data_IF_268057535628
#
_entry.id   IF_268057535628
#
_cell.length_a   1.000
_cell.length_b   1.000
_cell.length_c   1.000
_cell.angle_alpha   90.00
_cell.angle_beta   90.00
_cell.angle_gamma   90.00
#
_symmetry.space_group_name_H-M   'P 1'
#
loop_
_entity.id
_entity.type
_entity.pdbx_description
1 polymer ?
#
# COMPACT_ATOMS: atom_id res chain seq x y z
N UNK A 1 -29.70 -13.07 -7.40
CA UNK A 1 -28.57 -13.50 -6.93
C UNK A 1 -27.77 -12.18 -6.45
N UNK A 2 -28.25 -11.49 -5.61
CA UNK A 2 -27.92 -10.16 -5.21
C UNK A 2 -26.58 -9.81 -4.68
N UNK A 3 -25.50 -9.38 -5.14
CA UNK A 3 -24.35 -9.30 -4.37
C UNK A 3 -24.47 -8.28 -3.22
N UNK A 4 -24.16 -9.14 -1.81
CA UNK A 4 -24.26 -8.70 -0.39
C UNK A 4 -23.39 -7.16 -0.54
N UNK A 5 -22.52 -7.01 -1.37
CA UNK A 5 -21.29 -5.52 -1.30
C UNK A 5 -22.18 -4.62 -1.54
N UNK A 6 -21.73 -3.86 -0.81
CA UNK A 6 -21.92 -1.84 -0.86
C UNK A 6 -21.63 -2.20 -2.65
N UNK A 7 -22.37 -1.46 -3.33
CA UNK A 7 -21.79 -1.07 -4.93
C UNK A 7 -20.80 -0.27 -4.68
N UNK A 8 -19.39 -0.17 -5.54
CA UNK A 8 -18.43 1.10 -5.24
C UNK A 8 -19.13 1.90 -4.68
N UNK A 9 -18.93 2.54 -3.46
CA UNK A 9 -19.50 4.23 -3.62
C UNK A 9 -18.44 5.04 -4.38
N UNK A 10 -19.79 6.02 -5.11
CA UNK A 10 -18.87 7.12 -5.71
C UNK A 10 -17.18 6.88 -5.45
N UNK A 11 -16.46 6.61 -5.98
CA UNK A 11 -15.22 6.59 -6.12
C UNK A 11 -14.28 7.51 -5.47
N UNK A 12 -14.45 7.71 -3.87
CA UNK A 12 -14.09 8.72 -3.22
C UNK A 12 -12.75 8.88 -3.81
N UNK A 13 -12.75 10.04 -4.00
CA UNK A 13 -11.28 10.78 -4.96
C UNK A 13 -10.40 10.34 -3.33
N UNK A 14 -9.57 9.86 -3.84
CA UNK A 14 -8.37 9.61 -2.80
C UNK A 14 -7.68 11.11 -2.45
N UNK A 15 -7.47 11.22 -1.86
CA UNK A 15 -6.34 12.38 -1.71
C UNK A 15 -5.25 12.64 -1.19
N UNK A 16 -4.14 13.37 -0.84
CA UNK A 16 -3.26 13.34 -0.29
C UNK A 16 -1.57 13.25 -0.67
N UNK A 17 -0.43 13.35 -0.34
CA UNK A 17 0.77 13.18 -0.82
C UNK A 17 1.55 12.06 -0.09
N UNK A 18 1.71 10.72 -0.31
CA UNK A 18 2.29 9.60 -0.02
C UNK A 18 3.90 9.95 0.21
N UNK A 19 4.29 9.49 1.29
CA UNK A 19 5.46 9.48 1.94
C UNK A 19 6.37 8.52 2.40
N UNK A 20 7.84 8.79 1.55
CA UNK A 20 8.59 7.72 1.97
C UNK A 20 8.72 7.69 3.45
N UNK A 21 8.22 6.33 3.95
CA UNK A 21 8.86 5.58 5.08
C UNK A 21 10.39 4.76 5.21
N UNK A 22 11.14 5.46 4.49
CA UNK A 22 12.43 4.70 4.71
C UNK A 22 13.24 5.46 5.71
N UNK A 23 13.81 4.58 6.87
CA UNK A 23 14.89 4.64 7.87
C UNK A 23 16.49 4.43 7.85
N UNK A 24 17.48 4.66 8.12
CA UNK A 24 18.29 4.28 8.29
C UNK A 24 18.54 3.17 9.43
N UNK A 25 17.96 3.38 10.34
CA UNK A 25 17.86 2.34 11.65
C UNK A 25 16.39 2.41 12.42
N UNK A 26 16.05 1.64 13.08
CA UNK A 26 14.70 1.61 14.25
C UNK A 26 14.37 2.79 14.90
N UNK A 27 15.66 3.57 15.29
CA UNK A 27 15.74 4.67 15.98
C UNK A 27 15.73 6.06 15.14
N UNK A 28 15.92 6.13 13.67
CA UNK A 28 15.92 7.33 12.67
C UNK A 28 14.33 7.49 12.56
N UNK A 29 14.55 8.75 12.40
CA UNK A 29 13.08 9.26 11.61
C UNK A 29 13.09 8.96 10.19
N UNK A 30 11.48 9.03 9.67
CA UNK A 30 11.25 7.98 8.42
C UNK A 30 12.09 9.95 7.48
N UNK A 31 12.41 9.25 5.92
CA UNK A 31 12.60 10.01 5.13
C UNK A 31 11.81 11.55 5.05
N UNK A 32 10.56 11.11 4.64
CA UNK A 32 9.48 11.67 4.80
C UNK A 32 9.62 12.59 3.34
N UNK A 33 10.36 12.44 2.58
CA UNK A 33 9.93 13.01 0.94
C UNK A 33 9.16 12.26 0.24
N UNK A 34 8.59 13.32 -0.57
CA UNK A 34 7.79 12.89 -1.75
C UNK A 34 7.80 11.20 -2.23
N UNK A 35 6.98 10.14 -1.60
CA UNK A 35 6.66 8.62 -1.95
C UNK A 35 6.58 9.23 -3.72
N UNK A 36 7.23 8.43 -4.76
CA UNK A 36 7.11 8.06 -6.26
C UNK A 36 6.71 6.78 -6.26
N UNK A 37 7.44 5.61 -5.36
CA UNK A 37 7.10 4.28 -5.61
C UNK A 37 6.32 3.80 -4.30
N UNK A 38 5.39 2.61 -5.04
CA UNK A 38 4.87 1.74 -4.00
C UNK A 38 5.43 0.20 -3.69
N UNK A 39 6.10 -0.42 -3.02
CA UNK A 39 6.90 -1.79 -3.09
C UNK A 39 6.07 -2.91 -2.44
N UNK A 40 5.75 -3.69 -2.99
CA UNK A 40 5.12 -5.62 -2.10
C UNK A 40 6.47 -5.93 -1.84
N UNK A 41 6.78 -6.11 -0.92
CA UNK A 41 7.93 -6.53 0.23
C UNK A 41 7.25 -8.48 -0.02
N UNK A 42 5.88 -8.75 0.48
CA UNK A 42 5.71 -9.92 0.01
C UNK A 42 4.11 -9.57 0.12
N UNK A 43 3.47 -10.97 -1.21
CA UNK A 43 2.54 -10.85 -1.08
C UNK A 43 1.08 -11.81 -0.85
N UNK A 44 1.79 -12.81 0.69
CA UNK A 44 1.34 -13.69 1.39
C UNK A 44 0.01 -12.74 1.88
N UNK A 45 -1.35 -14.13 1.66
CA UNK A 45 -2.93 -12.98 2.95
C UNK A 45 -2.20 -13.51 4.01
N UNK A 46 -2.74 -12.09 5.13
CA UNK A 46 -2.48 -12.16 6.20
C UNK A 46 -1.25 -12.03 6.85
N UNK A 47 0.14 -11.97 5.48
CA UNK A 47 1.47 -11.57 6.22
C UNK A 47 1.74 -10.36 5.06
N UNK A 48 1.05 -10.12 3.90
CA UNK A 48 1.56 -8.53 3.25
C UNK A 48 2.25 -7.62 3.82
N UNK A 49 2.93 -7.13 3.25
CA UNK A 49 4.16 -6.22 3.67
C UNK A 49 4.27 -5.23 2.16
N UNK A 50 3.83 -3.68 2.66
CA UNK A 50 4.18 -2.46 1.65
C UNK A 50 5.04 -1.35 2.42
N UNK A 51 5.30 -0.69 1.12
CA UNK A 51 6.20 0.49 1.94
C UNK A 51 5.93 1.77 0.98
N UNK A 52 5.85 2.78 0.70
CA UNK A 52 6.12 3.67 0.14
C UNK A 52 7.63 4.16 0.14
N UNK A 53 8.52 4.80 -1.21
CA UNK A 53 9.60 4.98 -1.21
C UNK A 53 9.71 5.79 -1.74
N UNK A 54 11.06 7.25 -2.10
CA UNK A 54 11.19 8.13 -2.94
C UNK A 54 12.24 7.16 -4.32
N UNK A 55 12.71 8.15 -4.75
CA UNK A 55 13.44 7.37 -5.94
C UNK A 55 14.43 6.74 -5.33
N UNK A 56 15.82 7.46 -4.40
CA UNK A 56 16.39 7.09 -4.41
C UNK A 56 16.61 6.14 -3.31
N UNK A 57 15.54 6.12 -2.16
CA UNK A 57 15.62 4.83 -1.46
C UNK A 57 15.19 3.05 -2.36
N UNK A 58 14.28 3.96 -3.23
CA UNK A 58 13.95 2.12 -4.00
C UNK A 58 15.21 1.53 -5.11
N UNK A 59 16.16 2.90 -5.34
CA UNK A 59 17.51 2.11 -5.92
C UNK A 59 18.11 1.37 -4.68
N UNK A 60 18.16 2.00 -3.56
CA UNK A 60 18.81 1.47 -2.68
C UNK A 60 18.22 0.10 -2.26
N UNK A 61 16.55 -0.18 -2.32
CA UNK A 61 16.11 -1.64 -2.07
C UNK A 61 16.11 -2.06 -2.97
N UNK A 62 16.59 -2.15 -4.28
CA UNK A 62 16.71 -3.15 -5.37
C UNK A 62 18.02 -3.57 -5.08
N UNK A 63 19.07 -2.89 -4.29
CA UNK A 63 20.39 -3.44 -4.44
C UNK A 63 20.37 -4.49 -3.06
N UNK A 64 19.83 -4.35 -2.19
CA UNK A 64 19.56 -4.97 -0.97
C UNK A 64 18.63 -5.83 -0.50
N UNK A 65 18.12 -5.78 -1.30
CA UNK A 65 16.67 -6.50 -1.14
C UNK A 65 15.71 -7.12 -2.04
N UNK A 66 15.23 -8.29 -1.78
CA UNK A 66 14.20 -8.97 -2.96
C UNK A 66 12.58 -8.70 -2.70
N UNK A 67 11.69 -7.97 -3.33
CA UNK A 67 10.67 -7.67 -3.37
C UNK A 67 9.60 -8.25 -4.43
N UNK A 68 8.25 -8.37 -4.03
CA UNK A 68 7.61 -9.27 -5.26
C UNK A 68 6.98 -8.48 -6.09
N UNK A 69 7.01 -7.26 -6.23
CA UNK A 69 5.96 -6.02 -7.53
C UNK A 69 6.58 -4.80 -6.45
N UNK A 70 6.72 -3.96 -7.39
CA UNK A 70 6.90 -2.51 -7.24
C UNK A 70 6.33 -1.33 -8.47
N UNK A 71 5.26 -0.58 -8.33
CA UNK A 71 5.06 0.54 -9.11
C UNK A 71 4.98 1.89 -8.84
N UNK A 72 4.59 2.79 -10.11
CA UNK A 72 4.61 4.11 -8.94
C UNK A 72 3.47 4.32 -8.27
N UNK A 73 3.70 5.04 -7.10
CA UNK A 73 2.64 5.39 -6.40
C UNK A 73 1.82 6.88 -6.87
N UNK A 74 0.54 6.05 -6.59
CA UNK A 74 -0.33 7.45 -6.96
C UNK A 74 -1.70 7.39 -5.25
N UNK A 75 -2.05 7.96 -5.36
CA UNK A 75 -3.51 8.29 -4.59
C UNK A 75 -4.13 6.76 -5.02
N UNK A 76 -4.37 6.81 -6.32
CA UNK A 76 -5.12 5.56 -6.89
C UNK A 76 -4.52 4.17 -6.90
N UNK A 77 -3.59 3.93 -6.23
CA UNK A 77 -2.33 2.95 -6.60
C UNK A 77 -3.10 1.72 -6.37
N UNK A 78 -3.76 0.92 -7.04
CA UNK A 78 -4.82 -0.34 -6.75
C UNK A 78 -4.27 -1.34 -7.75
N UNK A 79 -3.70 -2.28 -7.80
CA UNK A 79 -3.05 -3.37 -7.81
C UNK A 79 -4.24 -4.41 -7.82
N UNK A 80 -4.22 -5.03 -8.50
CA UNK A 80 -5.06 -6.28 -8.99
C UNK A 80 -5.12 -7.32 -7.42
N UNK A 81 -6.30 -7.87 -6.77
CA UNK A 81 -6.10 -8.26 -5.72
C UNK A 81 -5.58 -7.30 -4.34
N UNK A 82 -5.57 -6.15 -4.63
CA UNK A 82 -5.43 -5.22 -3.30
C UNK A 82 -6.68 -4.18 -3.60
N UNK A 83 -6.54 -3.71 -2.68
CA UNK A 83 -7.61 -2.51 -1.90
C UNK A 83 -6.54 -1.59 -0.88
N UNK A 84 -7.50 -0.50 -0.11
CA UNK A 84 -7.46 0.05 0.81
C UNK A 84 -8.23 0.04 1.78
N UNK A 85 -7.53 0.37 2.73
CA UNK A 85 -8.38 0.62 4.15
C UNK A 85 -7.87 1.93 4.48
N UNK A 86 -8.66 2.35 4.76
CA UNK A 86 -8.95 4.27 5.00
C UNK A 86 -9.26 4.22 6.44
N UNK A 87 -8.15 5.06 7.31
CA UNK A 87 -8.58 5.24 8.87
C UNK A 87 -8.04 6.19 9.44
N UNK A 88 -7.13 6.02 10.52
CA UNK A 88 -6.68 7.28 11.30
C UNK A 88 -4.62 7.12 10.09
N UNK A 89 -4.53 6.28 9.39
CA UNK A 89 -3.25 6.12 8.42
C UNK A 89 -4.06 5.18 7.24
N UNK A 90 -3.92 5.93 6.19
CA UNK A 90 -4.54 5.09 4.87
C UNK A 90 -3.19 3.93 4.31
N UNK A 91 -3.45 2.81 4.34
CA UNK A 91 -2.78 1.76 3.80
C UNK A 91 -3.12 0.66 2.88
N UNK A 92 -1.80 -0.09 1.92
CA UNK A 92 -2.74 -0.57 0.63
C UNK A 92 -3.13 -2.02 2.07
N UNK A 93 -3.90 -2.79 1.29
CA UNK A 93 -4.04 -4.45 1.89
C UNK A 93 -4.01 -5.55 1.17
N UNK A 94 -3.71 -6.69 1.12
CA UNK A 94 -4.38 -7.76 0.05
C UNK A 94 -5.72 -7.56 0.70
N UNK A 95 -6.83 -7.66 -0.70
CA UNK A 95 -8.25 -8.62 -0.13
C UNK A 95 -8.15 -9.87 -0.84
N UNK A 96 -7.99 -10.61 -0.41
CA UNK A 96 -8.65 -12.29 -0.35
C UNK A 96 -9.69 -12.28 -1.91
N UNK A 97 -9.31 -12.80 -3.12
CA UNK A 97 -10.36 -13.24 -3.87
C UNK A 97 -11.29 -13.86 -3.46
N UNK A 98 -12.21 -13.99 -2.77
CA UNK A 98 -13.74 -14.57 -1.99
C UNK A 98 -13.68 -13.83 -0.57
N UNK A 99 -12.68 -12.76 0.15
CA UNK A 99 -13.49 -12.44 1.23
C UNK A 99 -13.47 -10.99 1.09
N UNK A 100 -15.01 -10.58 1.41
CA UNK A 100 -15.18 -9.19 2.01
C UNK A 100 -14.68 -8.31 3.12
N UNK A 101 -14.23 -7.32 2.86
CA UNK A 101 -13.53 -6.72 3.91
C UNK A 101 -14.59 -6.28 5.19
N UNK A 102 -15.64 -7.04 5.67
CA UNK A 102 -16.65 -6.12 6.32
C UNK A 102 -16.26 -7.27 7.71
N UNK A 103 -15.76 -6.52 8.54
CA UNK A 103 -15.19 -7.01 9.86
C UNK A 103 -14.84 -6.08 10.70
N UNK A 104 -15.34 -4.96 10.93
CA UNK A 104 -14.85 -4.17 12.19
C UNK A 104 -16.47 -3.95 12.58
N UNK A 105 -16.57 -3.83 14.02
CA UNK A 105 -17.76 -3.73 14.35
C UNK A 105 -17.71 -2.94 15.53
#
# INVERSE_FOLDING_TARGET
MTSPFPKPGPEVARTGNPRCGSKADSNAPACGAPATWHVAWSLTPGSARFSLVCDEHLVQAQTNYVYAARHRATVTCDMPGTGWVTGRTSRCVLVAVGDSLDGAR
#
